data_IF_635269819762
#
_entry.id   IF_635269819762
#
_cell.length_a   1.000
_cell.length_b   1.000
_cell.length_c   1.000
_cell.angle_alpha   90.00
_cell.angle_beta   90.00
_cell.angle_gamma   90.00
#
_symmetry.space_group_name_H-M   'P 1'
#
loop_
_entity.id
_entity.type
_entity.pdbx_description
1 polymer ?
#
# COMPACT_ATOMS: atom_id res chain seq x y z
N UNK A 1 -7.40 14.90 -3.20
CA UNK A 1 -7.22 14.04 -2.04
C UNK A 1 -6.39 12.98 -2.26
N UNK A 2 -5.08 13.36 -1.78
CA UNK A 2 -4.19 12.53 -1.72
C UNK A 2 -4.74 11.16 -0.39
N UNK A 3 -4.98 9.58 -1.18
CA UNK A 3 -5.29 8.89 0.07
C UNK A 3 -3.88 8.01 0.34
N UNK A 4 -3.34 8.06 1.71
CA UNK A 4 -2.37 7.02 2.11
C UNK A 4 -2.50 5.96 2.92
N UNK A 5 -2.13 4.83 2.85
CA UNK A 5 -2.25 3.22 3.28
C UNK A 5 -0.59 3.19 3.72
N UNK A 6 -1.20 2.24 4.44
CA UNK A 6 0.31 1.11 4.89
C UNK A 6 0.00 0.13 4.18
N UNK A 7 1.16 -0.68 3.55
CA UNK A 7 1.25 -1.70 2.79
C UNK A 7 1.64 -2.78 4.11
N UNK A 8 0.42 -4.00 4.51
CA UNK A 8 0.47 -4.91 5.16
C UNK A 8 1.03 -6.24 4.93
N UNK A 9 0.59 -6.51 3.39
CA UNK A 9 1.32 -7.92 3.15
C UNK A 9 1.08 -7.58 1.17
N UNK A 10 2.07 -8.39 1.18
CA UNK A 10 2.77 -8.41 -0.58
C UNK A 10 2.89 -9.97 -0.92
N UNK A 11 1.22 -10.25 -1.93
CA UNK A 11 0.97 -11.53 -1.91
C UNK A 11 1.95 -11.98 -3.26
N UNK A 12 2.89 -10.98 -4.14
CA UNK A 12 3.74 -11.84 -4.56
C UNK A 12 5.12 -11.95 -4.56
N UNK A 13 5.73 -12.75 -5.08
CA UNK A 13 7.04 -13.09 -4.22
C UNK A 13 8.00 -12.22 -5.21
N UNK A 14 7.86 -11.66 -5.84
CA UNK A 14 8.92 -10.47 -6.82
C UNK A 14 8.17 -9.00 -6.92
N UNK A 15 7.68 -9.50 -5.07
CA UNK A 15 7.21 -7.33 -4.80
C UNK A 15 6.00 -7.27 -5.62
N UNK A 16 5.90 -7.47 -6.53
CA UNK A 16 4.57 -6.97 -7.45
C UNK A 16 3.70 -6.86 -6.65
N UNK A 17 2.67 -5.33 -7.50
CA UNK A 17 1.33 -5.39 -7.41
C UNK A 17 0.37 -7.14 -7.60
N UNK A 18 -0.66 -7.10 -6.50
CA UNK A 18 -1.31 -6.23 -5.47
C UNK A 18 -0.95 -6.50 -4.27
N UNK A 19 -1.52 -5.18 -3.48
CA UNK A 19 -0.59 -5.05 -2.18
C UNK A 19 -1.76 -4.37 -0.80
N UNK A 20 -1.59 -5.50 -0.21
CA UNK A 20 -2.90 -5.45 1.11
C UNK A 20 -2.61 -4.32 1.53
N UNK A 21 -3.77 -3.07 2.00
CA UNK A 21 -3.45 -2.04 2.24
C UNK A 21 -4.13 -1.66 3.36
N UNK A 22 -3.74 -1.30 4.72
CA UNK A 22 -4.67 -1.06 5.73
C UNK A 22 -4.84 1.03 5.16
N UNK A 23 -5.89 1.30 4.98
CA UNK A 23 -5.83 2.52 4.94
C UNK A 23 -5.59 3.84 5.92
N UNK A 24 -5.32 4.93 6.14
CA UNK A 24 -4.86 6.05 7.35
C UNK A 24 -6.01 6.56 7.54
N UNK A 25 -7.30 7.05 6.81
CA UNK A 25 -8.24 7.90 7.28
C UNK A 25 -9.18 7.15 7.63
N UNK A 26 -10.07 5.56 7.62
CA UNK A 26 -10.51 5.24 8.17
C UNK A 26 -10.19 3.47 8.52
N UNK A 27 -8.68 3.12 8.55
CA UNK A 27 -8.28 2.18 9.27
C UNK A 27 -9.16 0.57 8.11
N UNK A 28 -9.86 0.87 7.01
CA UNK A 28 -10.39 0.09 6.16
C UNK A 28 -9.15 -0.69 5.45
N UNK A 29 -9.25 -1.74 5.15
CA UNK A 29 -8.41 -2.77 4.84
C UNK A 29 -8.58 -3.56 3.62
N UNK A 30 -7.85 -3.41 2.22
CA UNK A 30 -8.55 -3.49 0.74
C UNK A 30 -7.06 -4.07 0.18
N UNK A 31 -7.34 -4.78 -1.11
CA UNK A 31 -6.28 -5.20 -2.06
C UNK A 31 -6.10 -3.80 -3.07
N UNK A 32 -4.64 -3.69 -3.17
CA UNK A 32 -5.21 -2.45 -4.64
C UNK A 32 -4.05 -2.87 -5.54
N UNK A 33 -4.49 -2.39 -6.31
CA UNK A 33 -3.52 -2.09 -8.06
C UNK A 33 -3.26 -0.75 -8.07
N UNK A 34 -2.10 -0.15 -7.36
CA UNK A 34 -1.85 1.14 -7.79
C UNK A 34 -1.91 1.53 -9.06
N UNK A 35 -2.18 2.83 -9.94
CA UNK A 35 -2.12 3.91 -10.77
C UNK A 35 -0.87 3.75 -10.62
N UNK A 36 -0.73 4.18 -12.25
CA UNK A 36 0.91 4.88 -12.69
C UNK A 36 1.55 6.08 -12.14
N UNK A 37 0.94 6.86 -11.28
CA UNK A 37 1.14 8.02 -10.38
C UNK A 37 1.09 7.64 -8.60
N UNK A 38 1.14 6.03 -8.17
CA UNK A 38 1.37 5.70 -7.00
C UNK A 38 2.33 5.86 -6.81
N UNK A 39 3.30 6.39 -5.46
CA UNK A 39 4.46 6.57 -5.12
C UNK A 39 4.54 5.27 -3.70
N UNK A 40 5.75 4.46 -3.72
CA UNK A 40 5.71 3.70 -2.71
C UNK A 40 6.87 3.90 -1.43
N UNK A 41 6.52 4.62 -0.60
CA UNK A 41 7.71 4.74 0.45
C UNK A 41 8.27 3.80 1.64
N UNK A 42 9.69 3.76 1.53
CA UNK A 42 9.90 2.80 2.70
C UNK A 42 9.55 3.24 3.51
N UNK A 43 9.09 2.07 4.78
CA UNK A 43 8.95 2.65 6.00
C UNK A 43 9.63 3.66 6.70
N UNK A 44 9.96 4.39 7.51
CA UNK A 44 10.58 4.70 8.58
C UNK A 44 11.59 3.81 9.03
N UNK A 45 13.53 4.18 9.16
CA UNK A 45 14.31 3.11 9.83
C UNK A 45 13.71 4.02 11.17
N UNK A 46 13.64 2.56 12.33
CA UNK A 46 13.42 2.68 13.68
C UNK A 46 14.75 3.21 14.06
#
# INVERSE_FOLDING_TARGET
MKRVGVITAVRKPDGAPPYEVRWTDDDHVGVVFPGPDAVIEAAPRR
#
